data_IF_011687415080
#
_entry.id   IF_011687415080
#
_cell.length_a   1.000
_cell.length_b   1.000
_cell.length_c   1.000
_cell.angle_alpha   90.00
_cell.angle_beta   90.00
_cell.angle_gamma   90.00
#
_symmetry.space_group_name_H-M   'P 1'
#
loop_
_entity.id
_entity.type
_entity.pdbx_description
1 polymer ?
#
# COMPACT_ATOMS: atom_id res chain seq x y z
N UNK A 1 17.73 28.71 -10.96
CA UNK A 1 17.10 27.86 -11.61
C UNK A 1 16.45 26.94 -11.30
N UNK A 2 15.06 26.82 -12.09
CA UNK A 2 14.24 25.85 -11.80
C UNK A 2 14.63 24.46 -11.67
N UNK A 3 14.13 23.83 -10.45
CA UNK A 3 14.56 22.08 -10.30
C UNK A 3 14.10 21.68 -11.56
N UNK A 4 14.72 21.16 -12.51
CA UNK A 4 13.91 20.19 -13.56
C UNK A 4 13.64 18.83 -12.78
N UNK A 5 14.07 18.15 -11.84
CA UNK A 5 13.45 17.28 -11.30
C UNK A 5 12.15 16.81 -10.61
N UNK A 6 12.10 18.51 -10.08
CA UNK A 6 10.36 18.32 -9.90
C UNK A 6 9.04 18.40 -10.75
N UNK A 7 8.29 17.52 -11.08
CA UNK A 7 7.07 18.00 -11.83
C UNK A 7 6.29 19.43 -12.02
N UNK A 8 6.48 19.84 -13.18
CA UNK A 8 6.14 20.82 -13.53
C UNK A 8 4.92 21.89 -12.85
N UNK A 9 4.02 20.63 -12.34
CA UNK A 9 2.73 21.05 -11.36
C UNK A 9 3.36 21.35 -10.24
N UNK A 10 4.53 20.60 -9.48
CA UNK A 10 4.36 20.84 -8.29
C UNK A 10 5.91 22.41 -7.99
N UNK A 11 6.27 22.65 -9.09
CA UNK A 11 7.67 23.81 -9.18
C UNK A 11 6.58 25.25 -7.82
N UNK A 12 5.23 25.41 -8.46
CA UNK A 12 5.06 26.62 -7.97
C UNK A 12 3.99 26.58 -7.20
N UNK A 13 4.23 25.70 -5.89
CA UNK A 13 3.18 25.39 -5.33
C UNK A 13 3.37 27.18 -3.97
N UNK A 14 2.00 27.23 -3.37
CA UNK A 14 2.31 27.81 -2.23
C UNK A 14 2.54 27.23 -1.19
N UNK A 15 3.16 27.51 0.28
CA UNK A 15 3.28 27.04 1.34
C UNK A 15 2.21 26.08 2.07
N UNK A 16 0.67 26.35 1.48
CA UNK A 16 -0.15 25.71 1.83
C UNK A 16 -0.40 24.36 1.05
N UNK A 17 -0.53 24.51 -0.34
CA UNK A 17 -0.04 23.27 -1.13
C UNK A 17 0.87 21.84 -1.44
N UNK A 18 2.31 22.40 -0.48
CA UNK A 18 2.95 22.04 -0.45
C UNK A 18 2.83 20.76 1.04
N UNK A 19 1.92 21.66 1.95
CA UNK A 19 1.68 20.89 2.78
C UNK A 19 0.56 19.75 2.90
N UNK A 20 -0.34 19.89 1.74
CA UNK A 20 -1.33 19.21 1.38
C UNK A 20 -0.67 17.87 0.75
N UNK A 21 0.25 18.44 0.08
CA UNK A 21 1.08 17.41 -1.33
C UNK A 21 1.62 15.86 0.08
N UNK A 22 2.49 16.46 1.12
CA UNK A 22 2.95 15.76 1.82
C UNK A 22 2.47 15.11 2.81
N UNK A 23 1.23 15.84 3.52
CA UNK A 23 0.41 14.70 4.16
C UNK A 23 -0.65 13.46 2.95
N UNK A 24 -0.89 14.02 1.96
CA UNK A 24 -0.87 13.01 0.42
C UNK A 24 -0.03 11.93 0.85
N UNK A 25 1.22 12.34 0.61
CA UNK A 25 2.43 11.58 0.47
C UNK A 25 2.72 10.66 1.96
N UNK A 26 2.88 11.21 2.82
CA UNK A 26 2.38 10.56 4.34
C UNK A 26 1.22 9.04 4.11
N UNK A 27 0.07 9.52 3.91
CA UNK A 27 -1.06 8.68 3.90
C UNK A 27 -0.70 7.70 3.24
N UNK A 28 0.34 7.50 1.68
CA UNK A 28 0.88 6.95 0.51
C UNK A 28 1.33 5.85 1.32
N UNK A 29 2.63 6.63 1.69
CA UNK A 29 3.23 5.65 2.57
C UNK A 29 2.99 4.51 3.81
N UNK A 30 2.04 5.19 4.38
CA UNK A 30 1.35 4.50 5.78
C UNK A 30 0.53 3.44 4.87
N UNK A 31 0.22 3.66 3.58
CA UNK A 31 -0.75 2.05 2.54
C UNK A 31 0.36 1.83 2.61
N UNK A 32 1.23 1.78 1.90
CA UNK A 32 2.04 0.84 1.63
C UNK A 32 2.84 0.30 2.79
N UNK A 33 2.91 0.19 3.89
CA UNK A 33 3.40 -0.11 5.39
C UNK A 33 2.43 -1.48 5.79
N UNK A 34 0.91 -1.06 5.47
CA UNK A 34 -0.05 -1.83 5.57
C UNK A 34 -0.29 -2.79 4.40
N UNK A 35 0.22 -2.42 3.48
CA UNK A 35 0.36 -3.36 2.02
C UNK A 35 1.07 -4.36 2.59
N UNK A 36 1.92 -4.29 2.72
CA UNK A 36 3.84 -5.31 3.32
C UNK A 36 3.38 -5.74 4.36
N UNK A 37 2.14 -5.65 5.45
CA UNK A 37 2.11 -5.87 6.68
C UNK A 37 1.34 -6.96 6.45
N UNK A 38 0.04 -6.53 5.56
CA UNK A 38 -1.17 -8.00 4.45
C UNK A 38 -0.04 -8.80 4.06
N UNK A 39 0.39 -8.73 3.44
CA UNK A 39 1.16 -9.43 2.61
C UNK A 39 1.95 -10.49 3.29
N UNK A 40 2.58 -10.27 4.66
CA UNK A 40 3.38 -11.12 5.48
C UNK A 40 2.72 -11.92 6.33
N UNK A 41 1.42 -11.05 6.43
CA UNK A 41 0.68 -11.96 7.41
C UNK A 41 -0.35 -13.02 6.31
N UNK A 42 -0.73 -12.36 5.22
CA UNK A 42 -1.31 -13.54 3.90
C UNK A 42 -0.11 -14.81 3.87
N UNK A 43 0.94 -14.44 3.62
CA UNK A 43 2.12 -15.70 3.35
C UNK A 43 2.60 -16.62 4.41
N UNK A 44 2.18 -15.96 5.29
CA UNK A 44 2.36 -17.18 6.70
C UNK A 44 1.12 -17.74 7.07
N UNK A 45 -0.20 -16.86 6.56
CA UNK A 45 -1.96 -18.04 6.82
C UNK A 45 -1.37 -18.58 5.79
N UNK A 46 -1.30 -18.50 4.58
CA UNK A 46 -1.29 -19.85 2.94
C UNK A 46 -0.92 -21.19 3.52
N UNK A 47 -0.11 -21.45 3.90
CA UNK A 47 0.26 -22.89 4.62
C UNK A 47 -1.40 -23.13 5.08
N UNK A 48 -1.38 -22.86 6.07
CA UNK A 48 -2.81 -23.61 6.93
C UNK A 48 -3.57 -22.93 5.81
N UNK A 49 -3.98 -22.00 5.20
CA UNK A 49 -5.20 -22.09 3.99
C UNK A 49 -5.23 -23.14 3.01
N UNK A 50 -3.97 -23.37 2.76
CA UNK A 50 -3.64 -25.11 1.89
C UNK A 50 -3.83 -26.07 2.31
N UNK A 51 -4.13 -26.55 3.90
CA UNK A 51 -4.34 -27.68 4.90
C UNK A 51 -5.71 -26.88 4.71
N UNK A 52 -6.52 -26.20 5.05
CA UNK A 52 -7.84 -25.98 5.08
C UNK A 52 -8.39 -25.96 3.79
N UNK A 53 -8.33 -25.86 2.27
CA UNK A 53 -8.59 -26.10 1.28
C UNK A 53 -8.55 -27.76 1.08
N UNK A 54 -7.93 -28.46 1.94
CA UNK A 54 -7.70 -29.93 1.18
C UNK A 54 -8.29 -30.56 2.04
N UNK A 55 -8.74 -30.05 3.38
CA UNK A 55 -9.38 -31.32 4.27
C UNK A 55 -10.23 -30.63 5.11
N UNK A 56 -11.04 -29.44 5.20
CA UNK A 56 -12.22 -28.72 5.35
C UNK A 56 -13.65 -29.22 4.69
N UNK A 57 -14.52 -30.02 4.96
CA UNK A 57 -15.84 -30.41 4.44
C UNK A 57 -16.63 -29.37 3.88
N UNK A 58 -16.95 -29.74 2.54
CA UNK A 58 -18.40 -28.27 1.72
C UNK A 58 -17.49 -27.38 1.51
N UNK A 59 -18.19 -25.89 1.63
CA UNK A 59 -17.64 -24.48 2.00
C UNK A 59 -17.03 -23.78 2.96
N UNK A 60 -16.83 -24.64 4.45
CA UNK A 60 -16.17 -24.50 5.50
C UNK A 60 -14.79 -24.20 5.50
N UNK A 61 -14.32 -22.95 4.57
CA UNK A 61 -12.97 -22.85 4.45
C UNK A 61 -12.64 -21.30 5.34
N UNK A 62 -12.49 -20.87 6.48
CA UNK A 62 -12.58 -20.11 7.35
C UNK A 62 -10.75 -19.49 6.84
N UNK A 63 -10.04 -20.35 6.67
CA UNK A 63 -8.57 -19.77 6.93
C UNK A 63 -8.50 -19.56 5.48
N UNK A 64 -9.17 -19.91 4.18
CA UNK A 64 -8.90 -19.24 2.96
C UNK A 64 -9.80 -18.19 2.51
N UNK A 65 -10.84 -18.27 2.95
CA UNK A 65 -11.61 -16.73 2.94
C UNK A 65 -10.51 -15.62 3.69
N UNK A 66 -10.30 -16.12 4.78
CA UNK A 66 -9.36 -15.24 5.72
C UNK A 66 -8.24 -14.95 4.77
N UNK A 67 -7.18 -15.68 4.45
CA UNK A 67 -6.30 -15.39 3.44
C UNK A 67 -6.89 -15.08 2.09
N UNK A 68 -7.63 -14.96 1.33
CA UNK A 68 -7.61 -14.38 0.05
C UNK A 68 -8.30 -13.32 0.94
N UNK A 69 -9.12 -12.50 1.54
CA UNK A 69 -9.08 -11.11 2.02
C UNK A 69 -7.68 -10.42 2.63
N UNK A 70 -6.80 -11.10 3.35
CA UNK A 70 -5.95 -10.58 3.22
C UNK A 70 -5.12 -10.32 1.90
N UNK A 71 -4.87 -11.12 0.90
CA UNK A 71 -4.18 -10.40 -0.09
C UNK A 71 -5.37 -9.79 -0.92
N UNK A 72 -6.53 -9.78 -1.20
CA UNK A 72 -7.15 -8.67 -1.12
C UNK A 72 -7.10 -7.14 -0.90
N UNK A 73 -6.88 -6.54 0.33
CA UNK A 73 -6.88 -5.66 1.39
C UNK A 73 -5.28 -5.31 0.94
N UNK A 74 -4.19 -5.82 0.75
CA UNK A 74 -2.77 -6.13 0.43
C UNK A 74 -2.76 -5.45 -0.89
N UNK A 75 -3.83 -5.70 -1.63
CA UNK A 75 -3.56 -5.39 -3.21
C UNK A 75 -4.50 -3.37 -3.11
N UNK A 76 -5.42 -3.74 -2.88
CA UNK A 76 -6.00 -2.25 -2.39
C UNK A 76 -5.36 -1.69 -1.88
N UNK A 77 -4.49 -1.20 -0.57
CA UNK A 77 -3.18 -0.92 0.18
C UNK A 77 -2.00 -0.59 -0.94
N UNK A 78 -1.73 -1.64 -1.54
CA UNK A 78 -0.99 -1.27 -2.25
C UNK A 78 -0.85 0.02 -3.68
N UNK A 79 -2.25 -0.70 -4.42
CA UNK A 79 -2.68 0.82 -5.06
C UNK A 79 -3.02 1.64 -4.75
N UNK A 80 -3.56 1.58 -3.85
CA UNK A 80 -3.74 3.32 -3.40
C UNK A 80 -2.77 3.89 -2.41
N UNK A 81 -1.72 3.06 -1.96
CA UNK A 81 -0.34 3.81 -1.60
C UNK A 81 0.53 4.29 -3.08
N UNK A 82 0.09 3.18 -3.47
CA UNK A 82 1.38 3.84 -4.81
C UNK A 82 0.79 5.22 -5.44
N UNK A 83 -0.57 5.35 -5.82
CA UNK A 83 -1.29 6.47 -6.32
C UNK A 83 -0.84 7.44 -5.83
N UNK A 84 -1.04 7.46 -4.33
CA UNK A 84 -0.90 8.66 -3.33
C UNK A 84 0.59 9.05 -3.42
N UNK A 85 1.28 8.16 -3.37
CA UNK A 85 2.87 8.56 -3.19
C UNK A 85 3.39 8.91 -4.33
N UNK A 86 2.28 9.13 -5.32
CA UNK A 86 3.27 9.55 -6.81
C UNK A 86 3.54 10.95 -6.86
N UNK A 87 4.60 11.65 -7.74
CA UNK A 87 5.32 12.64 -7.58
C UNK A 87 6.81 12.14 -7.18
N UNK A 88 7.75 13.44 -7.50
CA UNK A 88 9.51 12.90 -6.90
C UNK A 88 9.21 13.18 -5.19
N UNK A 89 10.19 12.59 -4.53
CA UNK A 89 10.85 12.74 -3.38
C UNK A 89 11.47 13.47 -3.78
N UNK A 90 11.94 15.10 -3.35
CA UNK A 90 12.77 15.86 -3.21
C UNK A 90 13.32 15.47 -1.89
N UNK A 91 12.91 14.91 -1.11
CA UNK A 91 13.90 14.42 0.25
C UNK A 91 13.34 13.50 0.69
N UNK A 92 14.74 12.40 -0.17
CA UNK A 92 15.00 11.31 0.23
C UNK A 92 15.80 11.19 1.41
N UNK A 93 16.27 12.41 1.98
CA UNK A 93 17.11 12.65 3.28
C UNK A 93 16.55 14.13 4.14
N UNK A 94 16.22 13.06 5.35
CA UNK A 94 16.30 13.44 6.29
C UNK A 94 16.08 12.50 7.00
#
# INVERSE_FOLDING_TARGET
MANMLIPVEERNLTPEQVELLDRRRRRGQLFLTLCVQCLIVAALVTLWAGQDWTLSPGWMHPMVYWDALMFVAALVFGIAGIRLRRGTTEFISY
#
